data_IF_740215582729
#
_entry.id   IF_740215582729
#
_cell.length_a   1.000
_cell.length_b   1.000
_cell.length_c   1.000
_cell.angle_alpha   90.00
_cell.angle_beta   90.00
_cell.angle_gamma   90.00
#
_symmetry.space_group_name_H-M   'P 1'
#
loop_
_entity.id
_entity.type
_entity.pdbx_description
1 polymer ?
#
# COMPACT_ATOMS: atom_id res chain seq x y z
N UNK A 1 -8.28 -12.55 2.10
CA UNK A 1 -7.72 -12.05 0.69
C UNK A 1 -6.65 -10.61 1.07
N UNK A 2 -5.47 -10.70 0.73
CA UNK A 2 -4.55 -9.67 0.35
C UNK A 2 -4.59 -8.86 -0.42
N UNK A 3 -4.57 -7.65 -0.52
CA UNK A 3 -4.62 -6.62 -1.88
C UNK A 3 -3.13 -5.92 -1.52
N UNK A 4 -2.42 -5.47 -2.63
CA UNK A 4 -1.32 -5.29 -2.28
C UNK A 4 -1.66 -3.81 -3.77
N UNK A 5 -1.05 -2.74 -2.75
CA UNK A 5 -0.86 -1.42 -3.89
C UNK A 5 0.30 -1.51 -4.19
N UNK A 6 1.04 -1.36 -5.31
CA UNK A 6 2.54 -1.63 -5.70
C UNK A 6 2.86 -0.32 -6.10
N UNK A 7 4.39 0.32 -5.41
CA UNK A 7 5.19 1.30 -6.41
C UNK A 7 4.22 2.99 -6.44
N UNK A 8 3.28 2.82 -5.06
CA UNK A 8 2.45 4.22 -5.08
C UNK A 8 3.51 5.20 -4.26
N UNK A 9 2.99 6.55 -5.12
CA UNK A 9 3.60 7.88 -4.54
C UNK A 9 2.90 7.94 -3.54
N UNK A 10 3.36 7.56 -1.87
CA UNK A 10 2.34 7.62 -0.59
C UNK A 10 2.96 9.17 0.09
N UNK A 11 1.93 9.90 0.13
CA UNK A 11 1.77 11.08 1.10
C UNK A 11 0.47 10.85 1.92
N UNK A 12 1.47 10.96 3.42
CA UNK A 12 1.01 10.30 4.93
C UNK A 12 1.74 11.75 5.89
N UNK A 13 0.83 12.87 6.14
CA UNK A 13 1.59 14.05 6.66
C UNK A 13 1.31 13.33 8.72
N UNK A 14 0.79 12.69 8.60
CA UNK A 14 0.83 11.68 10.19
C UNK A 14 1.90 10.98 10.55
N UNK A 15 2.22 10.21 9.27
CA UNK A 15 3.99 9.38 9.26
C UNK A 15 4.38 9.86 8.73
N UNK A 16 4.70 11.06 8.43
CA UNK A 16 5.57 11.89 7.67
C UNK A 16 6.42 11.12 6.74
N UNK A 17 5.30 10.91 5.73
CA UNK A 17 5.52 10.52 4.53
C UNK A 17 5.61 11.89 3.19
N UNK A 18 6.57 12.30 2.67
CA UNK A 18 6.12 13.57 1.86
C UNK A 18 6.95 12.78 0.68
N UNK A 19 6.02 11.98 -0.45
CA UNK A 19 6.03 11.70 -2.00
C UNK A 19 7.27 10.53 -1.97
N UNK A 20 6.92 9.83 -0.84
CA UNK A 20 8.41 8.76 -0.66
C UNK A 20 6.91 7.19 -1.65
N UNK A 21 8.36 6.42 -2.67
CA UNK A 21 7.24 5.40 -3.27
C UNK A 21 7.33 4.15 -2.37
N UNK A 22 6.65 3.79 -1.77
CA UNK A 22 6.18 2.24 -1.02
C UNK A 22 5.01 1.38 -1.75
N UNK A 23 5.27 0.05 -1.12
CA UNK A 23 3.81 -0.71 -1.47
C UNK A 23 3.34 -1.00 -0.45
N UNK A 24 2.13 -1.14 -0.78
CA UNK A 24 0.48 -0.72 0.78
C UNK A 24 0.25 -2.34 0.63
N UNK A 25 0.12 -3.05 2.09
CA UNK A 25 -0.79 -4.35 1.77
C UNK A 25 -1.86 -3.59 2.55
N UNK A 26 -3.10 -4.45 2.04
CA UNK A 26 -4.45 -4.50 2.94
C UNK A 26 -4.95 -5.70 3.40
N UNK A 27 -5.43 -6.08 4.01
CA UNK A 27 -5.94 -7.46 4.42
C UNK A 27 -7.42 -7.19 5.35
N UNK A 28 -8.61 -7.32 5.24
CA UNK A 28 -9.66 -7.58 5.58
C UNK A 28 -10.26 -5.89 6.00
N UNK A 29 -9.96 -4.74 5.07
CA UNK A 29 -9.59 -3.84 5.09
C UNK A 29 -9.15 -2.80 5.94
N UNK A 30 -8.02 -3.74 6.78
CA UNK A 30 -7.02 -2.61 6.99
C UNK A 30 -5.71 -2.85 6.58
N UNK A 31 -4.88 -1.59 6.59
CA UNK A 31 -3.65 -1.80 6.24
C UNK A 31 -3.08 -2.82 7.20
N UNK A 32 -1.95 -3.41 6.59
CA UNK A 32 -1.37 -4.64 7.52
C UNK A 32 0.67 -4.54 6.93
N UNK A 33 1.46 -4.78 8.03
CA UNK A 33 2.79 -5.28 7.60
C UNK A 33 2.66 -5.81 6.36
N UNK A 34 4.37 -5.75 5.34
CA UNK A 34 4.25 -6.48 4.52
C UNK A 34 4.24 -8.39 4.73
N UNK A 35 2.99 -8.87 4.29
CA UNK A 35 2.94 -10.44 4.99
C UNK A 35 4.35 -11.13 4.22
N UNK A 36 3.87 -12.86 5.23
CA UNK A 36 5.11 -13.54 5.25
C UNK A 36 4.72 -13.86 3.70
N UNK A 37 6.12 -14.70 3.50
CA UNK A 37 6.14 -15.28 1.99
C UNK A 37 5.37 -16.21 1.49
N UNK A 38 4.90 -16.95 2.48
CA UNK A 38 3.83 -18.15 1.90
C UNK A 38 2.88 -17.54 2.00
N UNK A 39 2.12 -15.95 2.36
CA UNK A 39 1.09 -15.87 1.99
C UNK A 39 0.94 -15.38 0.72
N UNK A 40 -0.37 -15.95 0.37
CA UNK A 40 -0.83 -15.30 -1.26
C UNK A 40 -1.36 -14.37 -1.12
N UNK A 41 -0.89 -13.34 -2.19
CA UNK A 41 -1.58 -11.85 -2.71
C UNK A 41 -2.93 -12.01 -3.34
N UNK A 42 -3.50 -11.92 -2.82
CA UNK A 42 -4.87 -12.00 -3.58
C UNK A 42 -5.10 -10.89 -5.23
N UNK A 43 -5.06 -9.79 -4.78
CA UNK A 43 -4.76 -8.99 -6.29
C UNK A 43 -4.15 -7.85 -5.84
N UNK A 44 -3.02 -7.43 -6.89
CA UNK A 44 -2.20 -6.43 -6.92
C UNK A 44 -2.69 -5.39 -7.97
N UNK A 45 -2.50 -3.78 -7.66
CA UNK A 45 -2.77 -2.83 -8.37
C UNK A 45 -0.96 -1.96 -8.33
N UNK A 46 -0.53 -1.98 -9.62
CA UNK A 46 -0.01 -1.27 -9.60
C UNK A 46 0.09 0.11 -10.14
N UNK A 47 0.67 1.46 -9.44
CA UNK A 47 0.22 2.67 -9.02
C UNK A 47 1.78 3.67 -9.22
N UNK A 48 2.79 3.07 -10.07
CA UNK A 48 3.34 3.36 -10.88
C UNK A 48 3.29 4.96 -11.19
N UNK A 49 3.87 5.92 -10.72
CA UNK A 49 3.59 7.42 -11.31
C UNK A 49 2.02 7.96 -10.92
N UNK A 50 1.39 7.18 -9.42
CA UNK A 50 0.12 7.37 -8.93
C UNK A 50 0.35 8.18 -7.95
N UNK A 51 -0.56 8.52 -6.99
CA UNK A 51 -0.68 9.33 -5.56
C UNK A 51 -1.37 8.60 -5.12
N UNK A 52 -0.76 7.71 -3.41
CA UNK A 52 -1.58 7.36 -2.73
C UNK A 52 -1.83 8.29 -1.62
N UNK A 53 -2.69 8.56 -1.16
CA UNK A 53 -3.36 9.48 0.28
C UNK A 53 -4.50 8.43 1.25
N UNK A 54 -4.44 8.95 2.09
CA UNK A 54 -5.67 8.61 3.19
C UNK A 54 -7.32 8.86 2.61
N UNK A 55 -8.10 7.85 2.55
CA UNK A 55 -9.42 9.04 2.22
C UNK A 55 -9.63 9.94 3.25
N UNK A 56 -10.80 10.67 2.82
CA UNK A 56 -11.47 11.74 3.24
C UNK A 56 -12.75 11.28 4.55
#
# INVERSE_FOLDING_TARGET
>A
MITLLKNGKLYDPAHHKNGVVEDIYIRGGRIIVKPAIDEKISQTYDLTGKIIMAGA
#
